data_IF_644113740438
#
_entry.id   IF_644113740438
#
_cell.length_a   1.000
_cell.length_b   1.000
_cell.length_c   1.000
_cell.angle_alpha   90.00
_cell.angle_beta   90.00
_cell.angle_gamma   90.00
#
_symmetry.space_group_name_H-M   'P 1'
#
loop_
_entity.id
_entity.type
_entity.pdbx_description
1 polymer ?
#
# COMPACT_ATOMS: atom_id res chain seq x y z
N UNK A 1 -26.38 3.29 -10.11
CA UNK A 1 -26.80 2.26 -10.42
C UNK A 1 -26.18 1.47 -8.93
N UNK A 2 -26.84 0.21 -8.51
CA UNK A 2 -26.68 -0.73 -7.61
C UNK A 2 -26.35 -1.74 -7.40
N UNK A 3 -25.56 -2.33 -7.73
CA UNK A 3 -25.40 -3.41 -8.17
C UNK A 3 -26.09 -4.84 -7.19
N UNK A 4 -26.77 -6.19 -7.62
CA UNK A 4 -27.24 -6.68 -6.51
C UNK A 4 -26.64 -7.60 -5.88
N UNK A 5 -27.02 -7.89 -4.27
CA UNK A 5 -25.61 -7.89 -3.35
C UNK A 5 -25.64 -9.23 -2.94
N UNK A 6 -24.73 -10.11 -3.23
CA UNK A 6 -25.12 -11.91 -2.87
C UNK A 6 -24.88 -11.74 -1.37
N UNK A 7 -25.85 -12.07 -1.11
CA UNK A 7 -26.55 -12.04 0.80
C UNK A 7 -25.70 -12.87 0.64
N UNK A 8 -25.15 -14.21 0.40
CA UNK A 8 -23.78 -15.68 1.05
C UNK A 8 -22.43 -14.69 1.05
N UNK A 9 -22.19 -13.54 0.24
CA UNK A 9 -21.02 -13.08 0.56
C UNK A 9 -20.92 -12.29 1.93
N UNK A 10 -22.23 -11.80 2.60
CA UNK A 10 -22.41 -10.98 3.71
C UNK A 10 -21.45 -11.37 4.98
N UNK A 11 -21.88 -12.92 4.87
CA UNK A 11 -21.39 -13.41 5.91
C UNK A 11 -19.74 -13.72 6.73
N UNK A 12 -18.99 -13.13 5.30
CA UNK A 12 -17.52 -12.83 4.96
C UNK A 12 -17.13 -11.48 6.17
N UNK A 13 -16.86 -11.25 7.43
CA UNK A 13 -16.14 -10.29 8.16
C UNK A 13 -14.70 -9.95 6.94
N UNK A 14 -15.19 -8.28 7.63
CA UNK A 14 -13.87 -7.89 6.95
C UNK A 14 -12.58 -8.07 7.58
N UNK A 15 -11.48 -8.80 7.24
CA UNK A 15 -10.56 -9.43 8.23
C UNK A 15 -9.33 -7.74 8.54
N UNK A 16 -9.50 -7.21 9.51
CA UNK A 16 -8.74 -5.93 9.70
C UNK A 16 -7.26 -6.01 9.33
N UNK A 17 -6.64 -6.58 9.41
CA UNK A 17 -5.04 -7.51 9.26
C UNK A 17 -4.98 -7.03 7.65
N UNK A 18 -5.69 -7.70 6.95
CA UNK A 18 -5.13 -8.21 5.41
C UNK A 18 -5.97 -6.08 4.90
N UNK A 19 -7.19 -5.93 5.63
CA UNK A 19 -7.75 -4.76 4.90
C UNK A 19 -5.99 -3.88 4.80
N UNK A 20 -5.68 -3.71 6.19
CA UNK A 20 -4.23 -2.84 6.73
C UNK A 20 -3.46 -3.12 5.25
N UNK A 21 -2.72 -4.46 5.13
CA UNK A 21 -1.80 -4.92 4.48
C UNK A 21 -2.24 -4.08 2.99
N UNK A 22 -3.18 -4.53 2.61
CA UNK A 22 -3.88 -4.45 1.68
C UNK A 22 -3.76 -3.14 0.61
N UNK A 23 -4.17 -2.15 1.57
CA UNK A 23 -4.67 -0.29 1.34
C UNK A 23 -2.99 -0.49 1.33
N UNK A 24 -1.65 -0.51 2.07
CA UNK A 24 -0.42 -0.55 1.90
C UNK A 24 0.16 -0.57 0.65
N UNK A 25 -0.32 -2.11 0.45
CA UNK A 25 0.46 -2.49 -0.87
C UNK A 25 -0.03 -1.63 -1.91
N UNK A 26 -1.33 -1.34 -2.11
CA UNK A 26 -2.25 -0.24 -3.09
C UNK A 26 -1.39 1.42 -3.10
N UNK A 27 -0.83 1.46 -1.96
CA UNK A 27 -0.26 3.06 -2.39
C UNK A 27 0.95 2.88 -2.79
N UNK A 28 1.72 1.85 -2.45
CA UNK A 28 2.53 1.83 -2.57
C UNK A 28 2.76 1.57 -3.97
N UNK A 29 1.77 0.50 -4.79
CA UNK A 29 1.76 0.21 -6.35
C UNK A 29 1.21 1.66 -6.98
N UNK A 30 0.71 2.60 -6.48
CA UNK A 30 0.31 3.67 -6.84
C UNK A 30 1.34 4.32 -6.87
N UNK A 31 2.23 4.38 -5.99
CA UNK A 31 3.49 5.43 -6.07
C UNK A 31 4.47 5.35 -7.05
N UNK A 32 4.65 3.78 -7.22
CA UNK A 32 5.54 3.11 -8.11
C UNK A 32 5.27 3.64 -9.46
N UNK A 33 3.35 3.77 -10.06
CA UNK A 33 3.13 3.67 -11.05
C UNK A 33 2.50 5.50 -11.27
N UNK A 34 2.68 5.95 -10.19
CA UNK A 34 2.33 7.66 -10.52
C UNK A 34 3.43 8.46 -11.85
N UNK A 35 4.41 7.96 -11.95
CA UNK A 35 5.13 8.84 -13.45
C UNK A 35 4.70 8.16 -14.62
N UNK A 36 4.20 7.02 -14.39
CA UNK A 36 3.47 6.68 -16.00
C UNK A 36 1.55 6.80 -15.67
N UNK A 37 1.36 6.90 -14.89
CA UNK A 37 0.10 7.14 -14.96
C UNK A 37 -1.12 6.28 -15.40
N UNK A 38 -0.43 4.84 -15.54
CA UNK A 38 -1.30 3.56 -16.46
C UNK A 38 -1.33 2.35 -15.02
N UNK A 39 -2.50 1.85 -15.33
CA UNK A 39 -2.95 0.77 -14.32
C UNK A 39 -1.84 -0.47 -14.53
N UNK A 40 -2.15 -0.90 -15.58
CA UNK A 40 -0.87 -1.79 -16.88
C UNK A 40 0.37 -1.81 -17.23
N UNK A 41 1.26 -2.26 -16.83
CA UNK A 41 2.75 -2.03 -17.10
C UNK A 41 3.03 -3.04 -17.96
N UNK A 42 2.67 -3.13 -19.07
CA UNK A 42 3.14 -3.98 -20.50
C UNK A 42 4.51 -3.56 -21.51
N UNK A 43 4.63 -3.03 -21.56
CA UNK A 43 5.83 -2.02 -22.42
C UNK A 43 7.10 -2.38 -21.29
N UNK A 44 8.13 -3.57 -22.07
CA UNK A 44 9.65 -2.88 -21.22
C UNK A 44 9.96 -1.70 -20.79
N UNK A 45 9.80 -0.55 -21.41
CA UNK A 45 9.73 0.82 -20.61
C UNK A 45 9.33 1.18 -19.42
N UNK A 46 7.89 0.78 -19.51
CA UNK A 46 7.21 1.48 -18.19
C UNK A 46 7.71 0.57 -17.19
N UNK A 47 7.69 -0.94 -17.47
CA UNK A 47 8.27 -1.75 -16.58
C UNK A 47 9.91 -1.43 -16.00
N UNK A 48 10.74 -0.87 -16.73
CA UNK A 48 11.88 -0.20 -16.28
C UNK A 48 11.86 0.79 -15.57
N UNK A 49 10.56 1.69 -15.84
CA UNK A 49 10.85 2.87 -14.82
C UNK A 49 9.88 2.52 -13.39
N UNK A 50 9.00 1.83 -13.36
CA UNK A 50 8.53 1.56 -12.48
C UNK A 50 9.24 0.58 -11.42
N UNK A 51 10.58 0.00 -12.01
CA UNK A 51 11.22 -0.99 -10.78
C UNK A 51 12.25 0.11 -10.74
N UNK A 52 12.60 1.31 -11.68
CA UNK A 52 13.59 2.32 -11.20
C UNK A 52 13.22 3.14 -9.99
N UNK A 53 11.85 3.59 -9.94
CA UNK A 53 10.65 3.75 -8.79
C UNK A 53 10.62 3.67 -7.48
N UNK A 54 10.33 2.33 -7.46
CA UNK A 54 10.26 0.83 -6.71
C UNK A 54 11.36 1.06 -5.78
N UNK A 55 12.84 0.82 -6.80
CA UNK A 55 14.12 0.66 -5.86
C UNK A 55 14.26 1.95 -5.43
N UNK A 56 13.96 2.97 -5.87
CA UNK A 56 14.17 4.60 -5.15
C UNK A 56 13.47 4.79 -3.91
N UNK A 57 12.16 4.46 -3.84
CA UNK A 57 11.00 4.35 -3.07
C UNK A 57 11.43 3.73 -2.24
N UNK A 58 11.73 2.23 -2.10
CA UNK A 58 12.09 1.34 -1.33
C UNK A 58 13.45 1.47 0.00
N UNK A 59 14.37 1.92 -0.65
CA UNK A 59 15.61 2.67 0.28
C UNK A 59 15.39 3.46 0.63
N UNK A 60 14.75 4.80 0.29
CA UNK A 60 14.08 5.86 1.46
C UNK A 60 13.25 5.74 2.72
N UNK A 61 12.42 4.24 2.05
CA UNK A 61 11.65 3.91 3.32
C UNK A 61 12.86 3.02 3.99
N UNK A 62 14.00 2.21 3.92
CA UNK A 62 14.45 2.00 4.61
C UNK A 62 15.70 2.72 5.15
N UNK A 63 16.14 3.95 4.29
CA UNK A 63 16.96 4.97 5.13
C UNK A 63 16.22 6.00 5.78
N UNK A 64 15.42 6.40 5.85
CA UNK A 64 14.43 7.22 6.57
C UNK A 64 13.56 6.92 7.98
N UNK A 65 12.95 5.40 7.36
CA UNK A 65 12.28 4.92 8.43
C UNK A 65 12.30 3.69 9.20
N UNK A 66 13.59 3.06 8.68
CA UNK A 66 14.02 1.68 8.94
C UNK A 66 13.69 0.73 8.24
N UNK A 67 12.41 0.78 7.31
CA UNK A 67 11.50 0.09 7.03
C UNK A 67 11.95 -0.44 5.61
N UNK A 68 11.62 -2.15 5.59
CA UNK A 68 12.00 -2.87 4.33
C UNK A 68 10.59 -3.35 3.59
N UNK A 69 10.50 -2.53 2.86
CA UNK A 69 8.96 -2.86 2.28
C UNK A 69 9.01 -3.09 1.02
N UNK A 70 7.76 -3.90 0.35
CA UNK A 70 7.60 -4.69 -0.96
C UNK A 70 8.74 -5.80 -1.26
N UNK A 71 9.60 -5.98 -0.78
CA UNK A 71 10.79 -6.99 -0.83
C UNK A 71 10.05 -8.68 -1.42
N UNK A 72 10.45 -9.10 -2.17
CA UNK A 72 9.80 -10.85 -2.22
C UNK A 72 10.46 -11.37 -1.21
N UNK A 73 9.67 -12.38 -0.72
CA UNK A 73 10.34 -13.56 0.26
C UNK A 73 10.35 -14.47 -0.35
N UNK A 74 11.92 -15.65 0.45
CA UNK A 74 12.01 -16.76 -0.51
C UNK A 74 10.82 -17.83 -0.90
N UNK A 75 9.63 -17.84 0.06
CA UNK A 75 8.84 -18.60 -0.26
C UNK A 75 7.36 -18.20 -0.86
N UNK A 76 6.95 -17.40 0.30
CA UNK A 76 5.56 -16.72 -0.44
C UNK A 76 5.29 -15.13 -0.11
N UNK A 77 4.72 -14.26 -0.14
CA UNK A 77 4.55 -12.71 -0.24
C UNK A 77 5.51 -12.15 -0.11
N UNK A 78 5.17 -11.12 0.41
CA UNK A 78 5.95 -9.88 0.46
C UNK A 78 6.64 -9.88 1.75
N UNK A 79 7.65 -8.29 1.98
CA UNK A 79 8.23 -8.06 3.44
C UNK A 79 6.74 -7.52 3.93
N UNK A 80 6.12 -7.10 3.28
CA UNK A 80 4.85 -6.50 4.05
C UNK A 80 3.70 -7.34 5.43
N UNK A 81 4.41 -6.66 6.09
CA UNK A 81 3.31 -7.49 7.26
C UNK A 81 2.75 -5.87 8.30
N UNK A 82 1.67 -6.74 9.07
CA UNK A 82 1.07 -5.97 9.87
C UNK A 82 2.07 -4.82 10.70
N UNK A 83 3.13 -4.71 11.41
CA UNK A 83 3.63 -4.55 12.10
C UNK A 83 4.44 -2.71 11.11
N UNK A 84 4.88 -3.54 9.81
CA UNK A 84 5.42 -2.43 9.16
C UNK A 84 4.43 -1.84 8.00
N UNK A 85 2.95 -2.32 8.48
CA UNK A 85 1.74 -0.89 7.98
C UNK A 85 1.31 -0.24 9.11
N UNK A 86 1.53 -0.62 10.24
CA UNK A 86 1.17 0.07 11.31
C UNK A 86 2.22 1.36 11.82
N UNK A 87 3.80 0.94 11.22
CA UNK A 87 4.53 1.66 11.29
C UNK A 87 4.51 3.12 10.18
N UNK A 88 4.48 2.52 8.62
CA UNK A 88 4.06 2.96 7.78
C UNK A 88 2.54 4.43 8.27
N UNK A 89 1.42 4.03 8.82
CA UNK A 89 0.41 4.88 9.11
C UNK A 89 0.62 5.51 10.70
N UNK A 90 1.62 5.68 10.94
CA UNK A 90 2.04 6.01 12.05
C UNK A 90 2.62 7.67 12.47
N UNK A 91 3.44 7.46 11.44
CA UNK A 91 3.91 8.74 10.42
C UNK A 91 3.34 9.12 9.19
N UNK A 92 2.15 9.70 8.76
CA UNK A 92 1.82 9.90 7.54
C UNK A 92 2.49 11.22 6.74
N UNK A 93 3.13 11.96 7.20
CA UNK A 93 3.93 12.91 6.67
C UNK A 93 5.22 12.24 5.83
N UNK A 94 6.04 11.66 6.63
CA UNK A 94 6.86 11.07 6.27
C UNK A 94 6.57 10.14 5.05
N UNK A 95 5.35 9.04 5.29
CA UNK A 95 5.11 8.70 4.32
C UNK A 95 4.61 9.09 2.60
N UNK A 96 3.93 10.27 3.06
CA UNK A 96 3.43 11.03 1.89
C UNK A 96 4.93 11.48 1.23
N UNK A 97 5.75 12.06 1.81
CA UNK A 97 6.69 12.30 1.22
C UNK A 97 7.65 11.57 0.89
N UNK A 98 7.51 10.39 1.30
CA UNK A 98 8.60 8.96 0.41
C UNK A 98 7.53 8.41 -0.73
N UNK A 99 6.06 8.78 -0.45
CA UNK A 99 5.48 7.84 -1.20
C UNK A 99 5.13 8.45 -2.78
N UNK A 100 5.27 10.00 -2.96
CA UNK A 100 4.55 11.19 -3.26
C UNK A 100 3.10 11.22 -3.51
N UNK A 101 2.25 10.86 -2.39
CA UNK A 101 1.06 10.33 -2.39
C UNK A 101 0.55 11.60 -1.42
N UNK A 102 -0.94 12.00 -1.97
CA UNK A 102 -1.24 12.82 -0.67
C UNK A 102 -1.78 12.68 0.78
N UNK A 103 -1.16 13.77 1.41
CA UNK A 103 -1.00 13.11 3.02
C UNK A 103 -2.21 13.50 3.50
N UNK A 104 -3.37 14.20 2.97
CA UNK A 104 -4.58 14.13 3.65
C UNK A 104 -5.57 12.70 3.42
N UNK A 105 -5.32 11.98 2.01
CA UNK A 105 -5.50 10.89 1.29
C UNK A 105 -4.98 9.59 2.70
N UNK A 106 -3.40 9.53 3.18
CA UNK A 106 -3.16 9.08 4.11
C UNK A 106 -3.63 8.78 5.32
N UNK A 107 -4.03 10.13 5.77
CA UNK A 107 -4.56 10.55 7.15
C UNK A 107 -6.07 9.49 7.30
N UNK A 108 -6.79 10.36 5.87
CA UNK A 108 -7.81 9.48 6.02
C UNK A 108 -8.32 8.23 5.85
N UNK A 109 -7.30 7.41 5.40
CA UNK A 109 -7.12 5.63 5.42
C UNK A 109 -6.87 5.41 6.79
N UNK A 110 -5.61 5.90 7.35
CA UNK A 110 -5.92 5.55 8.91
C UNK A 110 -6.85 5.62 9.89
N UNK A 111 -7.73 7.11 9.57
CA UNK A 111 -8.63 6.72 10.81
C UNK A 111 -10.13 5.56 10.12
N UNK A 112 -10.28 5.13 8.87
CA UNK A 112 -11.14 4.43 8.44
C UNK A 112 -10.28 2.58 8.90
N UNK A 113 -9.06 2.66 8.68
CA UNK A 113 -8.39 1.66 9.63
C UNK A 113 -8.43 1.11 10.91
N UNK A 114 -8.16 2.38 11.69
CA UNK A 114 -8.60 2.18 13.05
C UNK A 114 -10.26 2.24 13.68
N UNK A 115 -10.64 2.40 12.80
CA UNK A 115 -12.30 2.31 13.16
C UNK A 115 -12.67 0.65 12.72
N UNK A 116 -12.30 0.30 11.41
CA UNK A 116 -12.22 -1.26 11.72
C UNK A 116 -10.75 -1.88 12.63
N UNK A 117 -10.76 -1.49 13.25
CA UNK A 117 -10.10 -2.29 14.41
C UNK A 117 -10.54 -2.07 15.75
N UNK A 118 -11.48 -1.34 15.76
CA UNK A 118 -12.07 -1.18 17.54
C UNK A 118 -13.48 -0.98 17.49
N UNK A 119 -13.72 -2.59 16.67
CA UNK A 119 -15.07 -3.18 16.37
C UNK A 119 -15.39 -4.05 16.97
#
# INVERSE_FOLDING_TARGET
MRFPENPDTLKFSLSTLHTFIRFFESILHLSFKTPIQKWQTRSEEDKRIVRDIKNNIQRKFKDELGLLVDIPKQDFGTSNDGNKTIRFFSDPEIASQIAGVDVELIKKLKVILEATMNG
#
